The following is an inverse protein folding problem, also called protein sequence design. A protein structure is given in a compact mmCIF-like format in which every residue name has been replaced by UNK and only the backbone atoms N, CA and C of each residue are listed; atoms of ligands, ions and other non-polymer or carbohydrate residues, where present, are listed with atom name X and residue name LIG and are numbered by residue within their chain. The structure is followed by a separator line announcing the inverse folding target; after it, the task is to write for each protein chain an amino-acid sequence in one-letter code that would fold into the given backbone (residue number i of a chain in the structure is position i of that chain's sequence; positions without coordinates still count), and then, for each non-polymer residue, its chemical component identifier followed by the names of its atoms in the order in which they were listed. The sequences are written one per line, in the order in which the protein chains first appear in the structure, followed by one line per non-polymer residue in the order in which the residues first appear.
data_IF_650885869240
#
_entry.id   IF_650885869240
#
_cell.length_a   1.000
_cell.length_b   1.000
_cell.length_c   1.000
_cell.angle_alpha   90.00
_cell.angle_beta   90.00
_cell.angle_gamma   90.00
#
_symmetry.space_group_name_H-M   'P 1'
#
loop_
_entity.id
_entity.type
_entity.pdbx_description
1 polymer ?
#
# COMPACT_ATOMS: atom_id res chain seq x y z
N UNK A 1 23.85 12.68 -1.29
CA UNK A 1 24.31 12.42 0.01
C UNK A 1 23.00 12.38 0.81
N UNK A 2 22.30 11.35 0.87
CA UNK A 2 21.14 11.68 2.21
C UNK A 2 22.12 11.90 3.42
N UNK A 3 21.58 12.68 3.88
CA UNK A 3 22.32 13.10 5.39
C UNK A 3 21.31 12.18 6.23
N UNK A 4 22.52 11.23 7.30
CA UNK A 4 21.90 10.26 8.01
C UNK A 4 20.35 11.01 8.73
N UNK A 5 19.28 10.67 8.78
CA UNK A 5 17.82 10.95 9.42
C UNK A 5 18.28 10.43 10.62
N UNK A 6 17.97 11.63 11.95
CA UNK A 6 18.21 11.35 13.42
C UNK A 6 17.06 10.25 13.35
N UNK A 7 18.02 9.14 14.27
CA UNK A 7 17.26 8.25 15.16
C UNK A 7 16.26 9.10 16.41
N UNK A 8 15.08 9.17 16.11
CA UNK A 8 14.36 9.17 17.46
C UNK A 8 14.07 8.35 18.23
N UNK A 9 14.66 7.16 18.38
CA UNK A 9 14.62 6.42 19.42
C UNK A 9 16.22 6.04 19.94
N UNK A 10 16.05 6.30 21.69
CA UNK A 10 17.51 6.55 21.94
C UNK A 10 18.35 7.18 21.48
N UNK A 11 17.82 8.19 20.27
CA UNK A 11 18.95 9.15 19.77
C UNK A 11 20.22 8.39 19.10
N UNK A 12 20.26 7.34 18.81
CA UNK A 12 21.17 6.83 18.24
C UNK A 12 21.27 5.48 17.76
N UNK A 13 21.71 4.94 16.51
CA UNK A 13 21.73 3.66 15.57
C UNK A 13 21.21 2.75 16.62
N UNK A 14 20.28 1.60 15.87
CA UNK A 14 20.23 0.67 16.48
C UNK A 14 21.77 -0.41 16.13
N UNK A 15 22.26 -1.21 17.37
CA UNK A 15 23.40 -1.90 17.74
C UNK A 15 23.23 -3.06 16.97
N UNK A 16 21.84 -3.80 16.48
CA UNK A 16 21.98 -5.22 15.95
C UNK A 16 21.26 -4.73 14.91
N UNK A 17 21.12 -5.72 13.95
CA UNK A 17 20.95 -6.17 12.49
C UNK A 17 20.02 -7.23 12.18
N UNK A 18 18.93 -7.08 11.54
CA UNK A 18 17.96 -8.08 11.24
C UNK A 18 17.40 -8.27 9.78
N UNK A 19 16.85 -9.09 9.22
CA UNK A 19 16.48 -9.64 7.54
C UNK A 19 15.09 -8.84 7.44
N UNK A 20 14.72 -8.08 6.75
CA UNK A 20 13.41 -7.61 6.39
C UNK A 20 13.18 -8.09 5.19
N UNK A 21 11.87 -8.72 4.72
CA UNK A 21 10.96 -8.51 3.71
C UNK A 21 12.14 -10.23 2.96
N UNK A 22 12.71 -10.75 3.57
CA UNK A 22 13.39 -12.14 3.42
C UNK A 22 12.72 -13.35 1.84
N UNK A 23 11.21 -13.34 2.90
CA UNK A 23 10.04 -14.01 1.96
C UNK A 23 8.93 -13.21 1.83
N UNK A 24 7.90 -13.59 1.02
CA UNK A 24 6.55 -12.52 1.00
C UNK A 24 5.55 -12.91 2.67
N UNK A 25 6.08 -13.62 3.43
CA UNK A 25 5.15 -13.72 4.40
C UNK A 25 5.79 -13.18 5.78
N UNK A 26 7.06 -12.73 5.53
CA UNK A 26 7.81 -11.84 6.55
C UNK A 26 7.03 -10.19 6.36
N UNK A 27 6.10 -10.00 5.84
CA UNK A 27 5.58 -8.80 5.33
C UNK A 27 3.91 -8.90 5.33
N UNK A 28 3.31 -8.80 5.97
CA UNK A 28 1.82 -8.96 5.76
C UNK A 28 1.57 -7.62 5.85
N UNK A 29 0.54 -6.88 4.95
CA UNK A 29 -0.37 -5.88 4.85
C UNK A 29 -2.07 -6.25 4.60
N UNK A 30 -2.42 -5.68 5.62
CA UNK A 30 -4.29 -5.68 5.39
C UNK A 30 -4.76 -4.11 5.43
N UNK A 31 -4.88 -4.12 4.37
CA UNK A 31 -5.80 -2.65 4.11
C UNK A 31 -7.09 -2.25 5.16
N UNK A 32 -7.23 -1.37 5.45
CA UNK A 32 -8.32 -0.79 6.26
C UNK A 32 -8.89 0.47 5.66
N UNK A 33 -10.17 -0.02 4.77
CA UNK A 33 -10.89 1.46 3.93
C UNK A 33 -11.38 2.34 5.39
N UNK A 34 -11.68 2.05 6.31
CA UNK A 34 -12.41 2.93 7.47
C UNK A 34 -13.87 2.86 6.94
N UNK A 35 -14.59 2.48 6.66
CA UNK A 35 -16.08 1.82 6.12
C UNK A 35 -16.00 0.60 5.44
N UNK A 36 -17.77 -0.27 5.95
CA UNK A 36 -18.15 -1.12 5.25
C UNK A 36 -18.65 -0.92 4.34
N UNK A 37 -18.62 -2.21 3.28
CA UNK A 37 -19.20 -2.69 1.97
C UNK A 37 -20.60 -2.25 2.08
N UNK A 38 -21.51 -1.82 1.35
CA UNK A 38 -22.95 -1.44 1.49
C UNK A 38 -23.93 -3.12 1.33
N UNK A 39 -23.31 -4.15 0.63
CA UNK A 39 -23.91 -5.03 0.10
C UNK A 39 -24.56 -5.30 -1.29
N UNK A 40 -25.39 -3.69 -1.47
CA UNK A 40 -25.74 -3.53 -2.55
C UNK A 40 -24.67 -2.35 -3.52
N UNK A 41 -25.51 -1.80 -4.82
CA UNK A 41 -24.92 -0.77 -5.64
C UNK A 41 -24.54 -1.50 -6.84
N UNK A 42 -24.02 -0.24 -7.79
CA UNK A 42 -23.56 -0.72 -9.17
C UNK A 42 -21.95 -1.44 -8.84
N UNK A 43 -21.23 -1.05 -7.92
CA UNK A 43 -19.43 -1.69 -7.93
C UNK A 43 -19.25 -2.67 -7.38
N UNK A 44 -19.36 -3.82 -7.94
CA UNK A 44 -18.47 -4.88 -7.26
C UNK A 44 -17.34 -5.47 -6.80
N UNK A 45 -17.36 -4.99 -5.20
CA UNK A 45 -16.49 -5.18 -4.40
C UNK A 45 -16.05 -6.51 -3.86
N UNK A 46 -14.44 -6.67 -4.13
CA UNK A 46 -13.48 -7.46 -4.52
C UNK A 46 -12.64 -7.61 -2.90
N UNK A 47 -12.55 -8.01 -1.59
CA UNK A 47 -11.60 -8.33 -0.57
C UNK A 47 -10.49 -9.43 -1.35
N UNK A 48 -9.39 -9.02 -1.57
CA UNK A 48 -8.28 -9.87 -2.53
C UNK A 48 -7.27 -9.70 -1.40
N UNK A 49 -6.84 -11.24 -1.42
CA UNK A 49 -5.41 -11.73 -0.67
C UNK A 49 -4.49 -11.97 -2.12
N UNK A 50 -3.39 -10.92 -1.76
CA UNK A 50 -2.28 -11.12 -2.75
C UNK A 50 -0.99 -11.36 -2.11
N UNK A 51 -0.10 -12.87 -3.05
CA UNK A 51 1.31 -13.11 -2.45
C UNK A 51 2.10 -12.75 -3.94
N UNK A 52 3.28 -12.12 -3.77
CA UNK A 52 4.20 -12.05 -5.25
C UNK A 52 3.75 -10.70 -5.66
N UNK A 53 2.66 -10.42 -5.82
CA UNK A 53 1.85 -9.85 -7.43
C UNK A 53 1.74 -8.41 -7.03
N UNK A 54 1.78 -7.36 -8.28
CA UNK A 54 1.23 -6.32 -8.31
C UNK A 54 -0.16 -5.85 -8.11
N UNK A 55 -0.20 -5.07 -7.66
CA UNK A 55 -1.32 -4.34 -7.40
C UNK A 55 -2.33 -4.15 -8.55
N UNK A 56 -1.73 -3.23 -9.65
CA UNK A 56 -2.39 -3.26 -10.97
C UNK A 56 -2.68 -4.28 -11.80
N UNK A 57 -1.53 -5.72 -11.78
CA UNK A 57 -1.40 -6.46 -12.50
C UNK A 57 -3.45 -7.29 -12.37
N UNK A 58 -3.20 -7.26 -10.60
CA UNK A 58 -3.44 -8.28 -10.19
C UNK A 58 -5.78 -7.65 -10.61
N UNK A 59 -5.77 -5.80 -10.79
CA UNK A 59 -6.77 -5.43 -11.24
C UNK A 59 -7.05 -5.71 -12.54
N UNK A 60 -6.28 -5.70 -13.76
CA UNK A 60 -6.24 -5.88 -14.57
C UNK A 60 -7.05 -7.27 -15.04
N UNK A 61 -6.39 -8.35 -14.24
CA UNK A 61 -7.14 -9.69 -14.55
C UNK A 61 -8.43 -10.08 -13.68
N UNK A 62 -8.44 -9.22 -13.01
CA UNK A 62 -10.07 -9.14 -12.17
C UNK A 62 -10.93 -8.39 -13.65
N UNK A 63 -10.77 -7.03 -13.84
CA UNK A 63 -11.39 -6.05 -14.74
C UNK A 63 -11.86 -7.35 -15.62
N UNK A 64 -10.51 -7.75 -16.61
CA UNK A 64 -10.80 -8.80 -17.76
C UNK A 64 -11.67 -10.08 -17.70
N UNK A 65 -11.89 -10.76 -15.98
CA UNK A 65 -13.09 -11.68 -16.21
C UNK A 65 -14.08 -11.62 -15.53
N UNK A 66 -13.98 -10.33 -15.52
CA UNK A 66 -15.37 -9.90 -15.32
C UNK A 66 -16.29 -9.21 -16.57
N UNK A 67 -15.53 -8.78 -17.51
CA UNK A 67 -16.12 -8.24 -18.84
C UNK A 67 -15.96 -7.24 -18.86
N UNK A 68 -15.12 -6.06 -17.89
CA UNK A 68 -15.03 -4.63 -17.67
C UNK A 68 -14.20 -3.57 -18.55
N UNK A 69 -13.89 -2.91 -18.51
CA UNK A 69 -12.54 -1.98 -18.71
C UNK A 69 -11.80 -1.51 -17.32
N UNK A 70 -10.53 -1.57 -17.61
CA UNK A 70 -9.58 -1.47 -16.52
C UNK A 70 -10.09 -0.38 -15.86
N UNK A 71 -10.57 0.55 -16.82
CA UNK A 71 -11.02 2.32 -16.69
C UNK A 71 -12.21 2.37 -15.60
N UNK A 72 -13.02 0.76 -15.58
CA UNK A 72 -14.19 0.77 -14.50
C UNK A 72 -13.81 -0.24 -13.19
N UNK A 73 -12.37 -0.40 -12.74
CA UNK A 73 -11.76 -1.01 -12.03
C UNK A 73 -11.38 0.11 -11.20
N UNK A 74 -10.83 -0.27 -9.78
CA UNK A 74 -10.77 1.10 -8.91
C UNK A 74 -10.22 -0.04 -7.95
N UNK A 75 -9.26 0.79 -7.04
CA UNK A 75 -8.45 0.31 -5.53
C UNK A 75 -8.14 1.74 -4.60
N UNK A 76 -8.09 1.71 -3.23
CA UNK A 76 -7.77 2.77 -2.72
C UNK A 76 -5.85 2.55 -2.38
N UNK A 77 -5.50 1.67 -3.01
CA UNK A 77 -3.70 2.34 -3.08
C UNK A 77 -2.80 1.23 -3.45
N UNK A 78 -1.75 1.25 -4.07
CA UNK A 78 -0.77 0.25 -4.18
C UNK A 78 -0.61 -0.50 -3.32
N UNK A 79 -0.50 -1.79 -3.33
CA UNK A 79 0.71 -2.16 -2.21
C UNK A 79 1.92 -2.93 -2.45
N UNK A 80 2.77 -3.62 -1.94
CA UNK A 80 4.45 -4.13 -2.10
C UNK A 80 4.04 -5.25 -2.59
N UNK A 81 4.77 -5.70 -3.81
CA UNK A 81 4.35 -7.03 -4.70
C UNK A 81 5.82 -7.69 -3.62
N UNK A 82 6.46 -7.76 -2.96
CA UNK A 82 7.20 -8.57 -2.06
C UNK A 82 6.54 -8.80 -0.67
N UNK A 83 5.17 -9.11 -0.89
CA UNK A 83 4.61 -8.99 1.01
C UNK A 83 3.21 -9.97 0.18
N UNK A 84 2.76 -10.00 1.22
CA UNK A 84 0.88 -10.91 1.46
C UNK A 84 0.54 -9.76 1.85
N UNK A 85 -0.74 -9.49 0.61
CA UNK A 85 -1.23 -8.19 1.20
C UNK A 85 -2.76 -8.49 0.97
N UNK A 86 -3.57 -8.13 1.81
CA UNK A 86 -5.01 -7.90 1.50
C UNK A 86 -5.42 -6.33 1.43
N UNK A 87 -6.35 -6.27 0.02
CA UNK A 87 -6.84 -5.25 -0.62
C UNK A 87 -8.08 -4.78 -0.93
N UNK A 88 -8.58 -4.33 -1.16
CA UNK A 88 -10.03 -3.93 -1.68
C UNK A 88 -9.97 -3.66 -3.48
N UNK A 89 -10.42 -4.57 -4.14
CA UNK A 89 -10.62 -3.60 -5.80
C UNK A 89 -12.54 -3.26 -5.52
N UNK A 90 -12.80 -2.31 -6.41
CA UNK A 90 -13.82 -2.21 -7.21
C UNK A 90 -14.14 -2.50 -8.83
N UNK A 91 -14.96 -3.36 -9.31
CA UNK A 91 -15.50 -3.32 -10.40
C UNK A 91 -16.84 -2.29 -11.25
N UNK A 92 -16.65 -1.56 -11.71
CA UNK A 92 -18.57 -0.77 -11.73
C UNK A 92 -19.00 -1.84 -13.33
N UNK A 93 -20.65 -2.39 -12.41
CA UNK A 93 -21.41 -2.95 -12.96
C UNK A 93 -22.21 -2.91 -13.30
N UNK A 94 -23.00 -1.95 -13.70
CA UNK A 94 -24.25 -0.95 -13.47
C UNK A 94 -24.93 -1.93 -14.22
N UNK A 95 -26.32 -2.42 -13.12
CA UNK A 95 -27.80 -3.28 -13.75
C UNK A 95 -26.80 -4.89 -14.25
N UNK A 96 -25.72 -5.32 -14.27
CA UNK A 96 -25.03 -6.46 -14.70
C UNK A 96 -25.08 -7.04 -13.47
N UNK A 97 -24.97 -8.37 -13.22
CA UNK A 97 -24.89 -9.59 -12.39
C UNK A 97 -23.45 -9.17 -11.89
N UNK A 98 -23.34 -10.08 -10.46
CA UNK A 98 -21.85 -10.50 -10.04
C UNK A 98 -21.85 -11.80 -10.78
N UNK A 99 -20.52 -11.82 -11.59
CA UNK A 99 -19.38 -12.76 -12.37
C UNK A 99 -19.53 -14.00 -10.63
N UNK A 100 -19.44 -15.04 -11.07
CA UNK A 100 -19.01 -16.11 -10.17
C UNK A 100 -17.53 -16.19 -9.73
N UNK A 101 -16.98 -15.32 -8.77
CA UNK A 101 -15.46 -14.96 -8.68
C UNK A 101 -14.84 -16.31 -7.72
N UNK A 102 -15.61 -17.45 -7.56
CA UNK A 102 -15.01 -18.37 -7.44
C UNK A 102 -14.76 -19.25 -8.55
N UNK A 103 -14.38 -19.01 -9.88
CA UNK A 103 -14.29 -19.70 -10.77
C UNK A 103 -12.83 -18.38 -11.06
N UNK A 104 -12.35 -17.86 -10.49
CA UNK A 104 -11.24 -16.34 -10.58
C UNK A 104 -10.12 -17.61 -10.49
N UNK A 105 -9.47 -17.79 -11.01
CA UNK A 105 -8.30 -18.68 -10.77
C UNK A 105 -6.87 -18.20 -11.49
N UNK A 106 -6.09 -17.39 -10.38
CA UNK A 106 -4.63 -17.17 -10.72
C UNK A 106 -3.51 -17.42 -9.81
N UNK A 107 -2.34 -17.53 -10.33
CA UNK A 107 -1.86 -17.93 -9.33
C UNK A 107 -1.28 -16.70 -8.10
N UNK A 108 -0.68 -16.66 -7.02
CA UNK A 108 -1.12 -16.07 -5.75
C UNK A 108 -1.82 -15.22 -5.36
N UNK A 109 -3.33 -15.43 -5.99
CA UNK A 109 -4.47 -14.61 -5.88
C UNK A 109 -5.69 -15.35 -4.71
N UNK A 110 -6.31 -14.71 -4.19
CA UNK A 110 -7.26 -15.59 -3.34
C UNK A 110 -8.28 -14.39 -2.89
N UNK A 111 -9.72 -15.09 -3.59
CA UNK A 111 -10.83 -13.88 -3.29
C UNK A 111 -11.39 -14.59 -1.84
N UNK A 112 -11.23 -13.22 -1.21
CA UNK A 112 -11.73 -13.80 0.45
C UNK A 112 -12.95 -13.33 0.66
N UNK A 113 -13.42 -12.34 -0.22
CA UNK A 113 -14.94 -11.79 0.03
C UNK A 113 -15.33 -11.09 -1.20
N UNK A 114 -16.69 -11.11 -1.87
CA UNK A 114 -17.27 -10.65 -2.57
C UNK A 114 -18.54 -9.91 -2.40
N UNK A 115 -18.60 -8.90 -2.62
CA UNK A 115 -20.04 -8.13 -2.29
C UNK A 115 -20.18 -6.45 -3.19
N UNK A 116 -21.09 -5.75 -3.25
CA UNK A 116 -21.15 -4.49 -3.54
C UNK A 116 -21.40 -3.47 -2.45
N UNK A 117 -21.15 -2.22 -3.70
CA UNK A 117 -20.57 -0.78 -2.98
C UNK A 117 -21.68 0.13 -4.07
N UNK A 118 -21.96 1.48 -3.12
CA UNK A 118 -22.59 2.46 -4.18
C UNK A 118 -21.31 3.27 -4.87
N UNK A 119 -20.30 3.37 -4.14
CA UNK A 119 -19.19 3.62 -4.55
C UNK A 119 -18.18 3.38 -5.20
N UNK A 120 -17.09 4.24 -5.67
CA UNK A 120 -15.98 3.36 -6.58
C UNK A 120 -15.25 4.08 -5.44
N UNK A 121 -14.30 2.63 -4.97
CA UNK A 121 -13.40 3.00 -4.23
C UNK A 121 -12.00 3.57 -5.15
N UNK A 122 -11.71 4.62 -4.46
CA UNK A 122 -10.72 5.54 -5.26
C UNK A 122 -9.59 5.60 -4.85
N UNK A 123 -8.39 5.93 -5.68
CA UNK A 123 -6.77 6.35 -5.08
C UNK A 123 -7.24 7.12 -3.57
N UNK A 124 -6.20 6.97 -2.75
CA UNK A 124 -6.28 7.32 -1.66
C UNK A 124 -7.75 7.62 -0.17
N UNK A 125 -8.42 6.66 -0.83
CA UNK A 125 -9.53 6.92 0.44
C UNK A 125 -9.78 5.25 0.82
N UNK A 126 -8.47 5.52 1.57
CA UNK A 126 -8.17 4.45 2.97
C UNK A 126 -7.87 5.29 4.14
N UNK A 127 -8.50 4.00 5.38
CA UNK A 127 -7.72 4.77 6.54
C UNK A 127 -6.49 4.57 6.80
N UNK A 128 -6.10 3.43 6.28
CA UNK A 128 -4.73 2.73 7.01
C UNK A 128 -4.16 1.51 6.57
N UNK A 129 -3.48 0.73 6.63
CA UNK A 129 -3.06 -0.57 6.78
C UNK A 129 -2.54 -0.91 8.15
N UNK A 130 -2.56 -2.19 8.62
CA UNK A 130 -2.04 -3.08 9.87
C UNK A 130 -1.29 -3.83 8.62
N UNK A 131 -0.08 -3.96 9.88
CA UNK A 131 1.01 -4.80 9.53
C UNK A 131 1.50 -5.36 10.18
N UNK A 132 2.17 -6.84 9.62
CA UNK A 132 2.61 -7.94 10.74
C UNK A 132 3.22 -8.61 9.86
N UNK A 133 5.06 -8.13 10.77
CA UNK A 133 6.53 -7.93 10.02
C UNK A 133 7.02 -8.85 10.91
N UNK A 134 7.92 -9.54 10.02
CA UNK A 134 8.83 -10.68 10.62
C UNK A 134 9.76 -10.16 10.28
N UNK A 135 10.58 -10.13 11.28
CA UNK A 135 12.15 -9.50 11.21
C UNK A 135 13.03 -10.59 11.68
N UNK A 136 13.90 -11.48 10.66
CA UNK A 136 14.23 -12.67 10.70
C UNK A 136 15.65 -12.42 11.27
N UNK A 137 16.30 -13.38 11.76
CA UNK A 137 17.46 -13.50 12.20
C UNK A 137 17.86 -12.25 13.61
N UNK A 138 16.87 -11.53 14.23
CA UNK A 138 17.09 -10.81 15.11
C UNK A 138 17.13 -11.50 16.36
N UNK A 139 18.29 -10.93 17.08
CA UNK A 139 18.51 -11.05 18.38
C UNK A 139 17.63 -10.21 19.30
N UNK A 140 17.13 -10.89 20.13
CA UNK A 140 16.22 -10.15 21.24
C UNK A 140 17.07 -9.47 22.53
N UNK A 141 17.51 -8.49 21.99
CA UNK A 141 18.61 -7.97 23.41
C UNK A 141 17.62 -6.57 24.13
N UNK A 142 18.20 -6.66 25.34
CA UNK A 142 17.58 -5.05 26.15
C UNK A 142 17.35 -3.92 25.43
N UNK A 143 17.98 -3.52 24.36
CA UNK A 143 18.30 -2.75 23.66
C UNK A 143 16.91 -2.30 22.55
N UNK A 144 16.72 -3.69 21.96
CA UNK A 144 15.22 -3.64 21.04
C UNK A 144 14.45 -4.25 21.76
N UNK A 145 14.22 -4.72 23.16
CA UNK A 145 13.01 -4.25 23.87
C UNK A 145 12.81 -2.69 24.23
N UNK A 146 13.92 -2.47 24.50
CA UNK A 146 13.75 -0.45 24.81
C UNK A 146 13.39 0.25 24.34
N UNK A 147 13.71 -0.12 22.44
CA UNK A 147 13.23 0.67 20.90
C UNK A 147 11.90 0.07 20.36
N UNK A 148 12.22 -0.80 20.60
CA UNK A 148 10.22 -1.51 20.78
C UNK A 148 8.89 -0.90 21.43
N UNK A 149 9.73 -0.71 22.69
CA UNK A 149 8.20 -0.30 24.00
C UNK A 149 8.65 1.07 23.98
N UNK A 150 9.55 1.83 23.23
CA UNK A 150 9.64 3.71 23.09
C UNK A 150 8.91 3.53 21.80
N UNK A 151 9.39 3.10 20.89
CA UNK A 151 8.05 2.93 19.81
C UNK A 151 6.28 2.65 19.79
N UNK A 152 6.03 2.07 20.54
CA UNK A 152 4.73 1.38 21.21
C UNK A 152 4.40 2.40 22.28
N UNK A 153 5.09 3.75 22.70
CA UNK A 153 4.20 4.52 23.87
C UNK A 153 4.76 5.73 23.31
N UNK A 154 5.39 5.93 22.38
CA UNK A 154 6.16 7.17 21.42
C UNK A 154 5.23 7.61 19.93
N UNK A 155 5.33 6.54 19.27
CA UNK A 155 5.47 6.29 18.03
C UNK A 155 6.85 6.28 17.23
N UNK A 156 7.00 6.86 16.13
CA UNK A 156 8.19 6.58 15.16
C UNK A 156 8.36 8.02 14.06
N UNK A 157 9.17 8.83 13.40
CA UNK A 157 9.26 10.04 12.94
C UNK A 157 8.78 9.38 11.42
N UNK A 158 7.49 10.10 11.16
CA UNK A 158 6.74 9.67 9.34
C UNK A 158 7.58 10.12 8.30
N UNK A 159 8.64 9.77 8.52
CA UNK A 159 9.97 9.81 7.23
C UNK A 159 9.17 9.16 5.95
N UNK A 160 9.28 9.66 4.88
CA UNK A 160 9.20 9.00 3.46
C UNK A 160 10.59 8.45 3.07
N UNK A 161 10.35 7.11 2.97
CA UNK A 161 11.57 6.15 2.45
C UNK A 161 11.75 6.97 1.06
N UNK A 162 12.79 6.17 0.86
CA UNK A 162 13.58 6.32 -0.09
C UNK A 162 12.75 5.96 -1.53
N UNK A 163 11.98 5.01 -1.88
CA UNK A 163 10.95 4.74 -2.66
C UNK A 163 9.91 5.78 -3.04
N UNK A 164 9.69 6.63 -2.30
CA UNK A 164 9.31 7.64 -2.87
C UNK A 164 9.77 9.25 -3.31
N UNK A 165 11.32 8.89 -3.63
CA UNK A 165 11.63 9.81 -4.50
C UNK A 165 12.02 8.73 -5.93
N UNK A 166 11.88 7.40 -5.92
CA UNK A 166 11.78 7.81 -7.70
C UNK A 166 13.15 6.60 -7.65
N UNK A 167 13.53 6.19 -8.40
CA UNK A 167 14.82 5.44 -8.63
C UNK A 167 15.85 6.44 -8.87
N UNK A 168 16.84 6.15 -7.56
CA UNK A 168 17.98 7.12 -7.44
C UNK A 168 17.66 8.81 -7.53
N UNK A 169 16.29 8.83 -6.32
CA UNK A 169 15.50 10.48 -6.03
C UNK A 169 15.47 11.09 -7.26
N UNK A 170 15.45 10.08 -8.53
CA UNK A 170 14.78 11.51 -9.61
C UNK A 170 14.21 12.29 -9.22
N UNK A 171 12.27 11.37 -8.59
CA UNK A 171 11.61 12.32 -8.17
C UNK A 171 11.83 13.31 -7.16
N UNK A 172 12.36 13.41 -6.30
CA UNK A 172 13.14 14.20 -5.52
C UNK A 172 13.93 15.48 -6.26
N UNK A 173 14.86 15.33 -7.31
CA UNK A 173 15.34 16.43 -8.41
C UNK A 173 14.61 16.96 -9.23
N UNK A 174 13.85 16.00 -9.79
CA UNK A 174 12.46 16.65 -10.63
C UNK A 174 11.91 17.96 -9.70
N UNK A 175 11.03 17.18 -8.80
CA UNK A 175 10.32 18.09 -7.76
C UNK A 175 11.20 19.89 -7.20
N UNK A 176 12.28 19.57 -7.22
CA UNK A 176 13.07 20.37 -6.62
C UNK A 176 13.68 21.65 -8.03
N UNK A 177 14.17 21.02 -9.10
CA UNK A 177 13.90 21.76 -10.32
C UNK A 177 12.53 22.72 -10.80
N UNK A 178 11.37 21.67 -10.41
CA UNK A 178 10.09 22.36 -10.85
C UNK A 178 9.71 23.30 -9.28
N UNK A 179 10.23 23.30 -8.44
CA UNK A 179 10.14 24.59 -7.13
C UNK A 179 11.02 25.79 -7.65
N UNK A 180 12.27 25.17 -8.11
CA UNK A 180 13.19 26.67 -8.70
C UNK A 180 12.73 27.09 -10.09
N UNK A 181 11.93 26.78 -10.93
CA UNK A 181 11.29 27.21 -12.05
C UNK A 181 11.75 26.19 -13.69
N UNK A 182 12.76 25.89 -13.32
CA UNK A 182 13.34 25.56 -13.86
C UNK A 182 12.88 24.22 -15.47
N UNK A 183 12.02 23.47 -14.63
CA UNK A 183 11.28 22.38 -15.62
C UNK A 183 9.28 23.14 -15.33
N UNK A 184 8.62 23.07 -16.43
CA UNK A 184 7.15 22.98 -16.58
C UNK A 184 6.63 21.58 -16.43
N UNK A 185 6.34 21.45 -15.55
CA UNK A 185 5.38 19.78 -15.99
C UNK A 185 3.82 20.18 -15.79
N UNK A 186 3.58 19.38 -17.08
CA UNK A 186 2.31 19.67 -17.99
C UNK A 186 1.10 18.78 -17.82
N UNK A 187 1.51 17.79 -16.98
CA UNK A 187 0.22 17.54 -16.40
C UNK A 187 0.11 17.06 -15.07
N UNK A 188 -1.43 17.36 -14.79
CA UNK A 188 -1.56 17.97 -13.22
C UNK A 188 -1.47 16.08 -12.11
N UNK A 189 -1.49 15.11 -12.93
CA UNK A 189 -1.07 13.95 -12.55
C UNK A 189 0.25 13.39 -11.98
N UNK A 190 1.13 14.29 -12.46
CA UNK A 190 2.48 14.16 -12.22
C UNK A 190 3.05 15.19 -10.68
N UNK A 191 1.89 16.08 -10.64
CA UNK A 191 2.60 16.93 -9.28
C UNK A 191 2.43 16.59 -8.27
N UNK A 192 1.18 15.18 -8.12
CA UNK A 192 1.28 14.38 -6.85
C UNK A 192 2.14 13.18 -6.54
N UNK A 193 3.13 12.98 -7.53
CA UNK A 193 4.03 12.13 -7.46
C UNK A 193 5.48 12.94 -6.50
N UNK A 194 5.42 14.61 -6.35
CA UNK A 194 6.15 15.43 -6.31
C UNK A 194 5.70 16.02 -4.62
N UNK A 195 4.47 15.97 -3.93
CA UNK A 195 3.97 15.89 -2.57
C UNK A 195 2.54 15.16 -2.75
N UNK A 196 3.25 14.16 -1.74
CA UNK A 196 1.71 13.20 -1.28
C UNK A 196 1.07 13.90 0.12
N UNK A 197 -0.47 13.98 -0.25
CA UNK A 197 -1.18 14.70 1.09
C UNK A 197 -1.24 12.47 1.07
N UNK A 198 -1.34 13.02 2.85
CA UNK A 198 -2.10 11.83 3.39
C UNK A 198 -0.49 11.47 4.45
N UNK A 199 -0.60 11.59 5.72
CA UNK A 199 -0.35 10.42 6.77
C UNK A 199 -0.70 9.74 6.77
N UNK A 200 0.22 8.22 6.52
CA UNK A 200 -0.07 6.75 7.14
C UNK A 200 -0.01 6.48 8.57
N UNK A 201 -1.48 6.45 9.11
CA UNK A 201 -1.59 6.32 10.79
C UNK A 201 -1.42 4.81 10.82
N UNK A 202 -0.16 4.29 11.60
CA UNK A 202 0.33 3.39 11.90
C UNK A 202 -0.47 2.68 13.69
N UNK A 203 -1.59 2.42 13.26
CA UNK A 203 -2.13 1.89 14.34
C UNK A 203 -1.41 0.61 15.30
N UNK A 204 -0.61 0.85 16.00
CA UNK A 204 0.31 -0.89 16.96
C UNK A 204 -0.84 -1.41 17.47
#
# INVERSE_FOLDING_TARGET
MLEQLPYLTLKTPPKSTALLKQQCADFVVKEDLGYEMSGEGEFVALKVRKTACNTLFVGEKLAKFAGVSERNMGYAGLKDRQAITEQWFCLQMPGQETPDFSQFVLEGIEILEVTRHHRKIRTGSLQGNYFEILLRDAQETDELKARLNFVANFGFPNYFMEQRFGRDGHNLTQALRWAQGEIKVKDRKNVAFTFPPHAVRFSI
#
